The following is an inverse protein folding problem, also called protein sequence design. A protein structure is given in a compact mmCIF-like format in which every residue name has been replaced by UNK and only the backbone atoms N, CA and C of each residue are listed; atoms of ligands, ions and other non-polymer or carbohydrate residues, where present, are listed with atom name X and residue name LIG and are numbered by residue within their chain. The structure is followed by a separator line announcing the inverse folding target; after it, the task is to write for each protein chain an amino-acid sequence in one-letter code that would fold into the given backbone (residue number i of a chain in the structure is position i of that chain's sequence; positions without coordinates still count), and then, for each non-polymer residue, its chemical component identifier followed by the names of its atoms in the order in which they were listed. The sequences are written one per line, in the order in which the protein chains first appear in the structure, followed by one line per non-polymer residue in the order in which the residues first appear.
data_IF_990145882358
#
_entry.id   IF_990145882358
#
_cell.length_a   1.000
_cell.length_b   1.000
_cell.length_c   1.000
_cell.angle_alpha   90.00
_cell.angle_beta   90.00
_cell.angle_gamma   90.00
#
_symmetry.space_group_name_H-M   'P 1'
#
loop_
_entity.id
_entity.type
_entity.pdbx_description
1 polymer ?
#
# COMPACT_ATOMS: atom_id res chain seq x y z
N UNK A 1 -1.83 7.57 -21.18
CA UNK A 1 -0.60 7.08 -20.97
C UNK A 1 -0.87 5.35 -21.71
N UNK A 2 0.34 4.43 -22.03
CA UNK A 2 -0.07 4.01 -22.88
C UNK A 2 0.51 2.22 -21.88
N UNK A 3 0.36 2.44 -20.96
CA UNK A 3 0.87 1.40 -19.84
C UNK A 3 -0.57 1.00 -18.97
N UNK A 4 -1.19 2.78 -18.62
CA UNK A 4 -2.50 2.48 -18.45
C UNK A 4 -3.52 2.16 -19.10
N UNK A 5 -4.16 0.78 -18.40
CA UNK A 5 -5.77 0.17 -19.25
C UNK A 5 -6.79 1.03 -18.62
N UNK A 6 -7.80 1.21 -19.40
CA UNK A 6 -9.33 1.64 -19.08
C UNK A 6 -9.86 0.94 -17.58
N UNK A 7 -10.03 1.68 -16.79
CA UNK A 7 -10.64 1.20 -15.57
C UNK A 7 -11.78 0.51 -16.27
N UNK A 8 -12.03 -0.62 -15.76
CA UNK A 8 -13.01 -1.61 -16.22
C UNK A 8 -13.71 -2.31 -14.61
N UNK A 9 -15.11 -1.85 -14.76
CA UNK A 9 -16.09 -1.99 -13.50
C UNK A 9 -15.62 -3.38 -13.23
N UNK A 10 -15.36 -3.67 -12.04
CA UNK A 10 -15.28 -4.89 -11.53
C UNK A 10 -16.51 -5.57 -10.92
N UNK A 11 -16.58 -7.36 -10.78
CA UNK A 11 -18.41 -7.94 -10.56
C UNK A 11 -17.89 -8.92 -9.58
N UNK A 12 -18.48 -8.60 -8.54
CA UNK A 12 -17.86 -9.70 -7.59
C UNK A 12 -18.14 -11.47 -8.05
N UNK A 13 -17.42 -12.31 -7.42
CA UNK A 13 -18.39 -13.83 -7.80
C UNK A 13 -19.46 -13.92 -7.43
N UNK A 14 -19.75 -13.44 -5.81
CA UNK A 14 -20.69 -13.34 -5.36
C UNK A 14 -22.00 -12.90 -5.95
N UNK A 15 -21.87 -12.04 -7.22
CA UNK A 15 -23.10 -11.07 -7.64
C UNK A 15 -23.31 -12.19 -8.59
N UNK A 16 -22.31 -13.21 -9.45
CA UNK A 16 -22.59 -14.08 -10.68
C UNK A 16 -23.57 -15.10 -9.74
N UNK A 17 -23.13 -15.66 -8.40
CA UNK A 17 -23.48 -17.03 -7.79
C UNK A 17 -25.13 -16.36 -7.70
N UNK A 18 -25.54 -15.41 -7.22
CA UNK A 18 -26.46 -14.57 -6.80
C UNK A 18 -27.44 -14.91 -8.01
N UNK A 19 -27.10 -14.02 -9.41
CA UNK A 19 -27.44 -14.37 -10.34
C UNK A 19 -27.72 -16.11 -11.45
N UNK A 20 -26.96 -16.78 -10.75
CA UNK A 20 -27.28 -18.36 -11.16
C UNK A 20 -28.02 -18.73 -10.43
N UNK A 21 -28.35 -18.88 -8.74
CA UNK A 21 -29.31 -18.89 -7.76
C UNK A 21 -30.79 -18.23 -8.44
N UNK A 22 -30.83 -17.13 -8.60
CA UNK A 22 -32.23 -16.18 -9.21
C UNK A 22 -32.83 -17.41 -10.35
N UNK A 23 -32.18 -17.55 -11.18
CA UNK A 23 -32.43 -18.66 -12.28
C UNK A 23 -33.31 -20.01 -11.87
N UNK A 24 -32.38 -20.26 -11.07
CA UNK A 24 -32.81 -21.88 -10.46
C UNK A 24 -34.45 -21.53 -9.78
N UNK A 25 -34.23 -20.77 -8.85
CA UNK A 25 -35.78 -19.98 -8.42
C UNK A 25 -36.37 -19.79 -9.39
N UNK A 26 -36.49 -19.13 -10.02
CA UNK A 26 -37.11 -18.79 -11.31
C UNK A 26 -37.89 -20.35 -12.06
N UNK A 27 -36.99 -21.15 -12.25
CA UNK A 27 -37.08 -22.68 -12.66
C UNK A 27 -37.64 -23.35 -11.99
N UNK A 28 -37.79 -23.21 -10.80
CA UNK A 28 -38.52 -23.74 -9.93
C UNK A 28 -39.78 -23.35 -9.22
N UNK A 29 -40.02 -21.77 -9.25
CA UNK A 29 -41.58 -21.47 -9.64
C UNK A 29 -42.24 -21.63 -11.00
N UNK A 30 -41.95 -21.70 -12.35
CA UNK A 30 -42.39 -22.11 -13.55
C UNK A 30 -42.66 -23.44 -13.33
N UNK A 31 -42.51 -25.17 -12.46
CA UNK A 31 -42.02 -26.02 -12.47
C UNK A 31 -43.23 -26.39 -11.47
N UNK A 32 -43.17 -25.50 -9.77
CA UNK A 32 -44.29 -25.74 -9.02
C UNK A 32 -45.64 -25.14 -9.35
N UNK A 33 -45.66 -24.15 -10.29
CA UNK A 33 -46.74 -23.58 -11.17
C UNK A 33 -47.83 -24.14 -12.07
N UNK A 34 -46.66 -25.06 -12.71
CA UNK A 34 -46.82 -25.76 -13.42
C UNK A 34 -48.36 -27.17 -12.81
N UNK A 35 -46.96 -27.49 -12.04
CA UNK A 35 -47.84 -28.81 -10.97
C UNK A 35 -49.35 -28.69 -10.41
N UNK A 36 -49.15 -27.07 -10.01
CA UNK A 36 -50.72 -26.52 -9.44
C UNK A 36 -51.51 -26.54 -10.54
N UNK A 37 -51.04 -25.84 -11.70
CA UNK A 37 -51.88 -26.06 -12.81
C UNK A 37 -52.67 -27.01 -12.73
N UNK A 38 -51.65 -28.60 -13.14
CA UNK A 38 -52.69 -30.01 -13.72
C UNK A 38 -53.36 -29.92 -12.43
N UNK A 39 -52.96 -29.67 -10.92
CA UNK A 39 -53.79 -30.30 -10.24
C UNK A 39 -54.94 -29.52 -9.85
N UNK A 40 -55.07 -28.48 -10.34
CA UNK A 40 -56.44 -27.42 -10.37
C UNK A 40 -57.07 -27.66 -11.94
N UNK A 41 -56.78 -28.47 -12.50
CA UNK A 41 -57.17 -29.34 -13.80
C UNK A 41 -57.90 -30.47 -13.60
N UNK A 42 -57.21 -31.32 -12.75
CA UNK A 42 -57.60 -32.93 -12.39
C UNK A 42 -58.81 -32.57 -11.51
N UNK A 43 -58.70 -31.66 -10.52
CA UNK A 43 -59.78 -31.52 -9.52
C UNK A 43 -60.96 -30.97 -10.18
N UNK A 44 -60.56 -30.05 -11.09
CA UNK A 44 -62.23 -29.55 -11.57
C UNK A 44 -62.64 -30.37 -12.45
N UNK A 45 -62.02 -31.39 -13.53
CA UNK A 45 -62.55 -32.49 -13.97
C UNK A 45 -63.75 -33.40 -12.81
N UNK A 46 -62.85 -33.84 -11.82
CA UNK A 46 -63.23 -35.00 -11.06
C UNK A 46 -64.17 -34.24 -10.17
N UNK A 47 -64.29 -33.47 -9.50
CA UNK A 47 -64.91 -33.04 -8.42
C UNK A 47 -65.79 -31.41 -8.84
N UNK A 48 -64.88 -30.46 -9.17
CA UNK A 48 -65.59 -29.66 -10.03
C UNK A 48 -67.64 -29.84 -10.36
N UNK A 49 -67.36 -31.22 -10.95
CA UNK A 49 -68.56 -31.01 -11.87
C UNK A 49 -69.65 -31.48 -10.92
N UNK A 50 -69.47 -31.85 -9.40
CA UNK A 50 -70.34 -32.44 -8.37
C UNK A 50 -70.83 -31.22 -7.78
N UNK A 51 -69.38 -30.17 -7.44
CA UNK A 51 -69.88 -28.84 -6.80
C UNK A 51 -71.03 -27.07 -7.59
N UNK A 52 -71.17 -27.89 -8.83
CA UNK A 52 -71.87 -26.86 -9.87
C UNK A 52 -73.11 -27.03 -9.07
N UNK A 53 -73.44 -27.20 -8.00
CA UNK A 53 -74.61 -26.60 -7.47
C UNK A 53 -74.54 -25.94 -6.00
N UNK A 54 -73.53 -25.17 -5.66
CA UNK A 54 -72.99 -24.07 -4.80
C UNK A 54 -71.91 -23.19 -5.87
N UNK A 55 -71.33 -23.25 -6.47
CA UNK A 55 -71.14 -22.31 -7.48
C UNK A 55 -70.89 -22.43 -8.89
N UNK A 56 -72.08 -21.65 -9.32
CA UNK A 56 -72.23 -21.77 -10.96
C UNK A 56 -70.86 -21.11 -11.74
N UNK A 57 -70.90 -22.13 -12.96
CA UNK A 57 -69.73 -21.30 -13.57
C UNK A 57 -70.34 -20.15 -14.83
N UNK A 58 -69.02 -19.33 -15.42
CA UNK A 58 -69.57 -18.45 -15.77
C UNK A 58 -69.62 -18.78 -17.13
N UNK A 59 -70.32 -18.51 -18.37
CA UNK A 59 -70.91 -19.48 -19.17
C UNK A 59 -69.46 -18.72 -20.65
N UNK A 60 -68.82 -18.33 -20.10
CA UNK A 60 -67.29 -17.40 -20.69
C UNK A 60 -66.00 -18.66 -21.07
N UNK A 61 -66.38 -19.27 -20.04
CA UNK A 61 -65.34 -20.55 -19.17
C UNK A 61 -65.80 -21.87 -19.22
N UNK A 62 -65.95 -22.49 -20.79
CA UNK A 62 -66.51 -24.09 -20.78
C UNK A 62 -65.04 -24.70 -21.18
N UNK A 63 -64.13 -24.22 -21.41
CA UNK A 63 -62.81 -24.77 -21.84
C UNK A 63 -61.90 -25.04 -20.71
N UNK A 64 -62.01 -26.23 -20.67
CA UNK A 64 -60.99 -26.81 -19.30
C UNK A 64 -59.43 -26.51 -19.16
N UNK A 65 -58.89 -26.13 -20.74
CA UNK A 65 -57.56 -25.85 -20.84
C UNK A 65 -57.52 -24.24 -20.57
N UNK A 66 -58.27 -23.22 -20.80
CA UNK A 66 -58.26 -22.20 -20.56
C UNK A 66 -58.55 -21.69 -18.98
N UNK A 67 -59.19 -22.82 -18.33
CA UNK A 67 -59.08 -22.77 -16.89
C UNK A 67 -57.80 -22.45 -16.18
N UNK A 68 -57.25 -24.40 -16.64
CA UNK A 68 -56.03 -24.17 -16.19
C UNK A 68 -54.84 -23.52 -16.55
N UNK A 69 -55.20 -23.10 -17.62
CA UNK A 69 -54.06 -21.51 -18.23
C UNK A 69 -54.38 -20.09 -17.41
N UNK A 70 -55.54 -19.86 -17.00
CA UNK A 70 -55.49 -18.97 -16.21
C UNK A 70 -55.13 -19.15 -14.55
N UNK A 71 -55.31 -20.31 -14.43
CA UNK A 71 -54.84 -20.77 -12.83
C UNK A 71 -53.31 -20.89 -13.02
N UNK A 72 -52.88 -21.31 -14.00
CA UNK A 72 -51.21 -21.05 -14.08
C UNK A 72 -50.38 -19.73 -13.88
N UNK A 73 -51.52 -18.54 -14.22
CA UNK A 73 -51.04 -17.43 -14.15
C UNK A 73 -51.04 -16.86 -12.63
N UNK A 74 -52.72 -17.17 -12.01
CA UNK A 74 -52.24 -16.97 -10.74
C UNK A 74 -51.37 -17.26 -9.81
N UNK A 75 -51.40 -19.00 -10.17
CA UNK A 75 -50.34 -19.34 -8.98
C UNK A 75 -49.14 -18.65 -9.61
N UNK A 76 -48.27 -18.32 -10.25
CA UNK A 76 -47.69 -17.25 -10.64
C UNK A 76 -47.62 -16.15 -9.52
N UNK A 77 -48.49 -15.55 -10.04
CA UNK A 77 -48.53 -14.20 -9.25
C UNK A 77 -48.66 -14.67 -7.93
N UNK A 78 -49.19 -15.38 -7.03
CA UNK A 78 -49.52 -15.75 -5.59
C UNK A 78 -48.32 -16.29 -5.65
N UNK A 79 -47.24 -16.87 -6.14
CA UNK A 79 -45.94 -17.64 -5.58
C UNK A 79 -44.75 -16.69 -6.31
N UNK A 80 -45.09 -15.57 -6.10
CA UNK A 80 -44.33 -14.63 -6.94
C UNK A 80 -43.12 -14.25 -6.12
N UNK A 81 -43.63 -14.10 -4.26
CA UNK A 81 -42.91 -14.13 -3.16
C UNK A 81 -41.89 -15.30 -3.09
N UNK A 82 -41.88 -16.08 -3.70
CA UNK A 82 -40.57 -16.91 -3.44
C UNK A 82 -39.30 -16.11 -4.30
N UNK A 83 -39.65 -15.39 -5.27
CA UNK A 83 -39.11 -14.69 -5.80
C UNK A 83 -38.40 -13.21 -4.40
N UNK A 84 -37.56 -13.09 -3.75
CA UNK A 84 -37.59 -12.01 -3.27
C UNK A 84 -37.01 -11.07 -4.13
N UNK A 85 -38.23 -10.28 -4.24
CA UNK A 85 -37.58 -8.90 -5.35
C UNK A 85 -36.74 -7.76 -4.44
N UNK A 86 -36.86 -8.11 -3.22
CA UNK A 86 -35.83 -7.51 -2.36
C UNK A 86 -34.58 -7.65 -2.73
N UNK A 87 -34.05 -8.93 -3.23
CA UNK A 87 -32.74 -9.18 -3.31
C UNK A 87 -32.57 -8.33 -4.79
N UNK A 88 -33.43 -8.09 -5.85
CA UNK A 88 -33.36 -7.51 -7.45
C UNK A 88 -33.36 -5.91 -7.48
N UNK A 89 -34.35 -5.28 -6.67
CA UNK A 89 -34.49 -3.92 -6.73
C UNK A 89 -33.42 -3.23 -6.53
N UNK A 90 -31.69 -4.06 -6.18
CA UNK A 90 -30.59 -3.50 -6.34
C UNK A 90 -30.18 -3.07 -8.03
N UNK A 91 -30.64 -2.93 -9.29
CA UNK A 91 -30.62 -2.77 -10.41
C UNK A 91 -31.93 -1.59 -10.72
N UNK A 92 -32.38 -0.33 -10.36
CA UNK A 92 -32.86 0.54 -10.60
C UNK A 92 -31.85 1.62 -10.94
N UNK A 93 -31.00 1.90 -11.82
CA UNK A 93 -30.02 2.85 -11.99
C UNK A 93 -30.78 4.26 -11.69
N UNK A 94 -31.25 4.61 -10.52
CA UNK A 94 -31.30 6.04 -10.01
C UNK A 94 -30.24 7.08 -9.80
N UNK A 95 -29.76 7.43 -10.30
CA UNK A 95 -28.66 8.66 -10.49
C UNK A 95 -27.81 9.29 -9.26
N UNK A 96 -27.39 9.68 -9.42
CA UNK A 96 -25.85 9.90 -8.33
C UNK A 96 -26.47 11.25 -7.98
N UNK A 97 -27.16 11.60 -7.12
CA UNK A 97 -27.70 12.32 -6.05
C UNK A 97 -27.43 12.35 -4.63
N UNK A 98 -26.23 12.96 -4.66
CA UNK A 98 -25.31 13.25 -3.46
C UNK A 98 -25.95 14.01 -2.52
N UNK A 99 -26.68 13.55 -1.41
CA UNK A 99 -27.40 14.23 -0.42
C UNK A 99 -27.85 12.92 0.32
N UNK A 100 -27.47 13.53 0.96
CA UNK A 100 -27.99 12.63 3.15
C UNK A 100 -28.90 12.30 3.24
N UNK A 101 -28.84 10.66 4.34
CA UNK A 101 -29.81 9.57 3.66
C UNK A 101 -30.83 10.07 5.52
N UNK A 102 -31.77 10.38 5.17
CA UNK A 102 -33.27 10.09 5.88
C UNK A 102 -33.32 8.53 6.41
N UNK A 103 -34.05 8.64 7.40
CA UNK A 103 -34.10 7.36 8.30
C UNK A 103 -35.15 6.64 8.24
N UNK A 104 -35.50 6.04 7.12
CA UNK A 104 -37.28 5.50 6.44
C UNK A 104 -36.91 4.53 5.71
N UNK A 105 -36.89 3.72 6.20
CA UNK A 105 -37.53 1.97 5.13
C UNK A 105 -36.47 1.86 3.91
N UNK A 106 -35.55 1.57 4.23
CA UNK A 106 -34.87 0.70 2.67
C UNK A 106 -35.00 -0.99 2.89
N UNK A 107 -36.17 -1.34 2.91
CA UNK A 107 -35.97 -3.02 2.11
C UNK A 107 -34.82 -2.98 1.44
N UNK A 108 -33.77 -3.34 1.90
CA UNK A 108 -32.25 -3.48 0.76
C UNK A 108 -31.20 -3.71 1.76
N UNK A 109 -31.04 -5.15 1.52
CA UNK A 109 -30.00 -5.37 2.58
C UNK A 109 -28.75 -5.60 2.38
N UNK A 110 -28.34 -5.87 0.96
CA UNK A 110 -27.14 -6.23 0.79
C UNK A 110 -26.06 -4.74 0.11
N UNK A 111 -26.53 -3.64 -0.23
CA UNK A 111 -25.57 -2.47 -0.72
C UNK A 111 -25.69 -1.83 0.32
N UNK A 112 -26.89 -1.90 1.16
CA UNK A 112 -26.34 -0.86 2.53
C UNK A 112 -25.71 -1.65 3.27
N UNK A 113 -25.37 -2.86 3.69
CA UNK A 113 -23.96 -3.47 4.25
C UNK A 113 -23.24 -3.35 3.87
N UNK A 114 -22.88 -3.50 2.38
CA UNK A 114 -21.47 -3.00 1.49
C UNK A 114 -21.36 -1.43 1.82
N UNK A 115 -22.51 -0.40 1.93
CA UNK A 115 -21.86 0.95 2.38
C UNK A 115 -21.10 1.10 3.72
N UNK A 116 -22.07 0.08 4.75
CA UNK A 116 -21.62 0.15 6.12
C UNK A 116 -20.31 -0.31 6.35
N UNK A 117 -19.59 -1.93 5.27
CA UNK A 117 -18.55 -2.12 5.90
C UNK A 117 -17.51 -1.06 5.49
N UNK A 118 -17.82 -0.34 4.34
CA UNK A 118 -16.90 0.50 3.64
C UNK A 118 -16.84 1.67 4.70
N UNK A 119 -17.66 2.14 5.34
CA UNK A 119 -17.68 2.98 6.15
C UNK A 119 -16.74 2.32 7.54
N UNK A 120 -16.76 1.33 8.09
CA UNK A 120 -16.60 0.58 9.19
C UNK A 120 -14.94 0.84 8.82
N UNK A 121 -14.30 0.72 7.34
CA UNK A 121 -13.05 0.49 7.18
C UNK A 121 -12.36 1.73 7.35
N UNK A 122 -12.97 3.04 7.16
CA UNK A 122 -12.43 4.46 6.73
C UNK A 122 -12.62 4.81 8.58
N UNK A 123 -12.97 4.59 9.24
CA UNK A 123 -13.16 4.81 10.63
C UNK A 123 -12.43 3.98 11.61
N UNK A 124 -11.71 3.42 11.10
CA UNK A 124 -10.36 2.03 11.72
C UNK A 124 -9.14 3.07 11.98
N UNK A 125 -9.08 3.38 13.08
CA UNK A 125 -7.93 3.79 13.96
C UNK A 125 -6.74 3.39 13.79
N UNK A 126 -7.05 1.92 13.76
CA UNK A 126 -5.78 1.02 13.38
C UNK A 126 -5.08 1.07 12.13
N UNK A 127 -5.53 1.35 10.76
CA UNK A 127 -5.34 1.11 10.05
C UNK A 127 -4.80 3.05 9.38
N UNK A 128 -5.16 3.55 10.34
CA UNK A 128 -4.61 5.43 10.03
C UNK A 128 -3.00 5.62 9.74
N UNK A 129 -2.79 6.17 9.11
CA UNK A 129 -1.24 6.02 8.84
C UNK A 129 -0.83 7.40 9.53
N UNK A 130 -0.31 7.54 10.86
CA UNK A 130 -0.09 8.91 11.58
C UNK A 130 1.33 9.97 10.87
N UNK A 131 2.15 9.13 9.93
CA UNK A 131 3.03 9.70 9.14
C UNK A 131 2.71 10.60 7.55
N UNK A 132 2.03 10.15 7.22
CA UNK A 132 1.03 10.39 5.95
C UNK A 132 -0.10 11.74 6.36
N UNK A 133 -0.68 11.14 7.55
CA UNK A 133 -1.80 11.87 8.27
C UNK A 133 -3.30 11.36 7.38
N UNK A 134 -3.21 10.20 6.58
CA UNK A 134 -3.83 9.65 5.41
C UNK A 134 -4.71 8.46 6.48
N UNK A 135 -6.35 8.47 6.51
CA UNK A 135 -6.54 7.49 6.88
C UNK A 135 -6.71 6.33 5.87
N UNK A 136 -7.20 5.08 5.75
CA UNK A 136 -7.37 4.13 5.01
C UNK A 136 -9.06 4.54 4.54
N UNK A 137 -8.88 4.52 2.94
CA UNK A 137 -10.35 4.81 2.17
C UNK A 137 -10.70 3.86 0.72
N UNK A 138 -11.82 3.68 1.46
CA UNK A 138 -12.57 2.43 0.39
C UNK A 138 -13.02 2.89 -1.02
N UNK A 139 -11.99 3.16 -1.70
CA UNK A 139 -13.36 4.09 -2.75
C UNK A 139 -13.93 3.05 -4.14
N UNK A 140 -14.15 1.83 -3.42
CA UNK A 140 -15.67 0.74 -4.05
C UNK A 140 -15.57 -0.16 -3.02
N UNK A 141 -17.14 0.48 -2.86
CA UNK A 141 -18.09 -0.38 -1.67
C UNK A 141 -18.57 -1.84 -1.91
N UNK A 142 -18.76 -2.36 -3.66
CA UNK A 142 -18.66 -3.47 -3.96
C UNK A 142 -17.43 -4.85 -4.10
N UNK A 143 -16.73 -4.43 -3.47
CA UNK A 143 -15.45 -5.50 -3.63
C UNK A 143 -15.05 -5.87 -2.33
N UNK A 144 -15.59 -5.24 -1.09
CA UNK A 144 -15.26 -5.19 0.08
C UNK A 144 -15.37 -7.20 0.98
N UNK A 145 -16.21 -7.34 0.34
CA UNK A 145 -16.63 -9.21 0.33
C UNK A 145 -15.40 -10.19 -0.15
N UNK A 146 -14.74 -9.60 -1.21
CA UNK A 146 -13.88 -10.38 -1.80
C UNK A 146 -12.12 -10.24 -0.99
N UNK A 147 -12.40 -9.18 -0.21
CA UNK A 147 -11.21 -9.02 0.63
C UNK A 147 -10.45 -10.02 1.15
N UNK A 148 -11.67 -11.14 1.85
CA UNK A 148 -11.24 -11.81 2.64
C UNK A 148 -11.16 -13.64 1.85
N UNK A 149 -11.23 -12.99 0.44
CA UNK A 149 -11.29 -14.53 -0.54
C UNK A 149 -9.92 -14.08 -1.07
N UNK A 150 -8.81 -13.04 -0.69
CA UNK A 150 -8.02 -13.24 -1.54
C UNK A 150 -6.54 -14.18 -0.88
N UNK A 151 -6.09 -14.79 -2.26
CA UNK A 151 -5.10 -16.17 -2.13
C UNK A 151 -3.25 -15.67 -2.35
N UNK A 152 -3.80 -14.24 -3.36
CA UNK A 152 -1.99 -14.55 -3.77
C UNK A 152 -2.11 -12.66 -3.78
N UNK A 153 -1.18 -12.32 -2.77
CA UNK A 153 -0.80 -10.94 -3.13
C UNK A 153 0.40 -10.55 -3.57
N UNK A 154 0.08 -9.98 -4.86
CA UNK A 154 1.29 -9.55 -5.82
C UNK A 154 1.48 -7.49 -4.80
N UNK A 155 2.79 -7.86 -4.33
CA UNK A 155 3.72 -6.61 -3.68
C UNK A 155 4.68 -6.53 -4.89
N UNK A 156 4.96 -4.93 -5.15
CA UNK A 156 6.11 -3.93 -5.42
C UNK A 156 7.18 -4.01 -4.27
N UNK A 157 8.29 -4.04 -5.09
CA UNK A 157 9.09 -3.86 -3.75
C UNK A 157 9.57 -2.47 -3.48
N UNK A 158 9.68 -1.79 -4.80
CA UNK A 158 10.02 -0.53 -3.83
C UNK A 158 8.43 0.25 -3.72
N UNK A 159 8.94 1.01 -2.85
CA UNK A 159 7.57 2.12 -2.38
C UNK A 159 6.55 1.59 -1.68
N UNK A 160 6.43 -0.30 -2.17
CA UNK A 160 5.29 -1.12 -0.74
C UNK A 160 5.87 -1.49 0.00
N UNK A 161 7.02 -2.64 -0.37
CA UNK A 161 7.64 -3.08 0.74
C UNK A 161 9.24 -2.53 1.41
N UNK A 162 9.82 -1.92 0.31
CA UNK A 162 10.72 -1.06 1.22
C UNK A 162 10.45 0.95 0.84
N UNK A 163 10.87 1.51 1.81
CA UNK A 163 11.16 2.79 2.09
C UNK A 163 12.11 3.19 0.87
N UNK A 164 12.14 4.10 0.37
CA UNK A 164 13.06 4.77 -0.52
C UNK A 164 14.09 5.57 0.08
N UNK A 165 14.61 5.10 1.64
CA UNK A 165 15.27 5.79 2.09
C UNK A 165 16.73 4.76 2.62
N UNK A 166 17.42 4.88 1.98
CA UNK A 166 18.98 4.10 2.48
C UNK A 166 19.87 4.34 3.73
N UNK A 167 20.11 3.50 4.35
CA UNK A 167 20.87 4.07 5.82
C UNK A 167 22.61 2.67 5.71
N UNK A 168 23.47 3.48 6.21
CA UNK A 168 24.53 2.76 6.70
C UNK A 168 24.20 1.97 8.12
N UNK A 169 24.30 0.40 8.03
CA UNK A 169 24.31 -0.08 9.22
C UNK A 169 25.42 -0.28 9.39
N UNK A 170 25.76 -1.42 8.60
CA UNK A 170 27.00 -2.02 9.20
C UNK A 170 28.52 -2.07 8.53
N UNK A 171 29.60 -2.13 8.77
CA UNK A 171 30.80 -1.99 7.88
C UNK A 171 31.97 -3.31 8.63
N UNK A 172 32.69 -4.03 7.37
CA UNK A 172 33.84 -4.58 7.50
C UNK A 172 35.02 -4.00 7.47
N UNK A 173 35.58 -3.55 8.72
CA UNK A 173 37.53 -3.24 8.15
C UNK A 173 38.70 -3.75 8.66
N UNK A 174 39.41 -4.85 7.95
CA UNK A 174 40.45 -5.10 8.20
C UNK A 174 39.93 -6.55 8.84
N UNK A 175 38.86 -7.04 8.56
CA UNK A 175 38.66 -8.62 9.00
C UNK A 175 37.72 -8.22 10.26
N UNK A 176 37.54 -7.34 10.55
CA UNK A 176 36.73 -6.62 11.57
C UNK A 176 35.04 -6.14 11.66
N UNK A 177 33.64 -7.06 12.00
CA UNK A 177 32.58 -6.49 11.87
C UNK A 177 32.07 -5.05 12.55
N UNK A 178 31.92 -3.96 12.21
CA UNK A 178 31.58 -3.23 13.10
C UNK A 178 29.34 -2.68 12.86
N UNK A 179 29.20 -2.24 14.02
CA UNK A 179 27.52 -2.29 13.39
C UNK A 179 26.55 -3.19 13.61
N UNK A 180 27.32 -4.62 14.46
CA UNK A 180 26.51 -5.73 15.00
C UNK A 180 26.47 -5.57 16.45
N UNK A 181 25.47 -5.15 17.37
CA UNK A 181 25.59 -5.36 18.69
C UNK A 181 25.30 -6.57 18.96
N UNK A 182 26.31 -7.13 19.20
CA UNK A 182 26.21 -8.28 19.98
C UNK A 182 26.30 -9.37 20.87
N UNK A 183 24.83 -9.41 21.81
CA UNK A 183 24.72 -9.86 22.90
C UNK A 183 25.12 -10.99 23.59
N UNK A 184 26.42 -10.90 24.59
CA UNK A 184 27.14 -12.02 24.79
C UNK A 184 26.14 -13.51 25.21
N UNK A 185 24.69 -13.22 25.07
CA UNK A 185 23.86 -13.90 25.97
C UNK A 185 22.66 -14.22 25.01
N UNK A 186 23.02 -13.98 23.41
CA UNK A 186 21.35 -14.31 22.77
C UNK A 186 20.36 -13.74 23.38
N UNK A 187 20.01 -13.29 23.75
CA UNK A 187 18.54 -12.63 24.16
C UNK A 187 18.62 -11.34 23.26
N UNK A 188 17.16 -10.93 23.15
CA UNK A 188 16.62 -9.82 22.43
C UNK A 188 17.71 -8.45 22.58
N UNK A 189 18.24 -7.85 21.14
CA UNK A 189 19.04 -7.11 21.90
C UNK A 189 18.54 -6.20 22.85
N UNK A 190 19.21 -5.66 23.85
CA UNK A 190 18.95 -4.64 25.29
C UNK A 190 19.08 -3.40 24.11
N UNK A 191 17.55 -2.79 23.92
CA UNK A 191 17.61 -1.33 23.24
C UNK A 191 19.15 -1.03 23.01
N UNK A 192 19.35 -0.76 22.02
CA UNK A 192 20.75 -0.34 21.88
C UNK A 192 20.97 1.42 21.63
N UNK A 193 21.99 1.60 22.75
CA UNK A 193 21.72 2.83 22.93
C UNK A 193 22.44 3.76 21.31
N UNK A 194 21.54 4.59 20.81
CA UNK A 194 22.16 5.44 19.96
C UNK A 194 22.94 6.27 20.10
N UNK A 195 24.15 6.15 19.46
CA UNK A 195 25.58 7.06 19.18
C UNK A 195 25.02 8.48 19.73
N UNK A 196 25.62 8.68 20.38
CA UNK A 196 25.78 10.34 20.37
C UNK A 196 27.04 11.17 19.57
N UNK A 197 26.37 11.89 17.88
CA UNK A 197 27.11 12.38 17.01
C UNK A 197 27.42 13.42 17.32
N UNK A 198 27.26 14.22 18.57
CA UNK A 198 27.34 15.98 19.38
C UNK A 198 29.31 16.31 18.76
N UNK A 199 29.73 15.26 19.45
CA UNK A 199 31.23 16.09 18.64
C UNK A 199 31.35 16.70 17.66
N UNK A 200 30.73 16.22 16.20
CA UNK A 200 30.40 16.85 15.54
C UNK A 200 29.28 17.82 14.68
N UNK A 201 30.02 19.00 14.95
CA UNK A 201 28.91 20.22 14.42
C UNK A 201 27.87 20.29 13.35
N UNK A 202 28.60 19.29 12.17
CA UNK A 202 27.87 18.96 10.96
C UNK A 202 27.44 17.58 10.99
N UNK A 203 27.06 16.61 11.92
CA UNK A 203 26.12 15.49 11.98
C UNK A 203 24.98 15.51 11.48
N UNK A 204 24.60 14.53 10.41
CA UNK A 204 23.10 14.46 10.61
C UNK A 204 22.41 14.10 11.69
N UNK A 205 21.37 14.89 11.99
CA UNK A 205 20.24 14.42 13.22
C UNK A 205 19.62 13.02 12.79
N UNK A 206 19.08 12.70 11.54
CA UNK A 206 18.29 11.70 11.43
C UNK A 206 19.11 10.25 11.07
N UNK A 207 20.58 10.52 11.44
CA UNK A 207 21.55 9.98 11.16
C UNK A 207 21.20 8.69 12.60
N UNK A 208 21.39 7.44 12.23
CA UNK A 208 21.64 6.42 13.64
C UNK A 208 22.37 5.35 13.34
N UNK A 209 23.30 5.05 14.52
CA UNK A 209 24.35 4.21 14.64
C UNK A 209 24.26 3.91 15.80
N UNK A 210 24.81 2.73 15.91
CA UNK A 210 24.36 1.67 17.47
C UNK A 210 26.21 1.35 17.83
N UNK A 211 26.81 1.30 17.55
CA UNK A 211 28.13 0.37 18.26
C UNK A 211 29.54 1.95 18.60
N UNK A 212 29.34 1.00 19.68
CA UNK A 212 30.72 2.09 20.36
C UNK A 212 31.75 1.81 19.81
N UNK A 213 32.44 0.70 19.61
CA UNK A 213 33.90 0.35 18.96
C UNK A 213 33.91 0.60 17.87
N UNK A 214 33.25 1.36 16.79
CA UNK A 214 33.69 1.88 15.66
C UNK A 214 34.34 3.15 16.24
N UNK A 215 33.42 3.80 16.93
CA UNK A 215 33.62 5.33 17.49
C UNK A 215 34.53 5.12 17.81
N UNK A 216 35.14 4.27 19.17
CA UNK A 216 36.44 4.71 19.74
C UNK A 216 37.61 3.88 18.94
N UNK A 217 36.96 3.28 17.72
CA UNK A 217 38.32 2.65 16.91
C UNK A 217 38.89 4.41 16.02
N UNK A 218 38.07 5.21 15.50
CA UNK A 218 38.30 6.14 15.55
C UNK A 218 38.86 7.25 16.42
N UNK A 219 38.43 7.72 17.49
CA UNK A 219 39.28 8.40 18.30
C UNK A 219 40.40 7.75 18.97
N UNK A 220 40.92 6.45 18.82
CA UNK A 220 41.50 6.13 18.91
C UNK A 220 43.06 6.59 17.99
N UNK A 221 42.38 6.67 16.79
CA UNK A 221 42.91 7.02 15.36
C UNK A 221 43.73 5.67 15.15
N UNK A 222 43.07 4.80 14.53
CA UNK A 222 43.10 3.73 13.73
C UNK A 222 43.37 3.76 12.41
N UNK A 223 44.75 3.64 11.35
CA UNK A 223 44.80 4.16 10.46
C UNK A 223 44.08 3.50 9.72
N UNK A 224 43.83 2.28 9.43
CA UNK A 224 42.89 1.30 8.71
C UNK A 224 41.35 1.88 8.38
N UNK A 225 41.11 2.53 10.10
CA UNK A 225 39.49 3.12 10.06
C UNK A 225 39.50 4.45 9.40
N UNK A 226 40.71 5.02 9.73
CA UNK A 226 40.78 6.24 8.90
C UNK A 226 40.70 6.20 7.53
N UNK A 227 41.83 5.46 7.09
CA UNK A 227 42.12 5.35 5.61
C UNK A 227 40.16 4.84 4.98
N UNK A 228 39.78 3.79 5.68
CA UNK A 228 38.32 3.41 5.12
C UNK A 228 36.96 5.02 4.91
N UNK A 229 37.25 5.08 6.14
CA UNK A 229 36.47 6.48 6.29
C UNK A 229 36.81 7.71 5.22
N UNK A 230 37.38 8.23 4.84
CA UNK A 230 38.40 8.37 3.93
C UNK A 230 37.93 8.46 2.65
N UNK A 231 38.11 7.36 2.48
CA UNK A 231 38.28 6.66 1.46
C UNK A 231 36.41 6.24 0.63
N UNK A 232 35.69 6.50 1.53
CA UNK A 232 34.20 6.88 1.40
C UNK A 232 33.95 8.33 1.21
N UNK A 233 34.82 8.95 1.94
CA UNK A 233 34.66 10.65 1.22
C UNK A 233 34.81 10.80 0.47
N UNK A 234 35.74 10.20 -0.31
CA UNK A 234 36.51 10.50 -1.78
C UNK A 234 36.05 10.14 -3.09
N UNK A 235 35.26 8.31 -2.53
CA UNK A 235 35.18 7.91 -3.93
C UNK A 235 33.93 7.67 -3.81
N UNK A 236 33.26 8.79 -4.47
CA UNK A 236 31.51 8.99 -4.74
C UNK A 236 31.22 10.23 -5.84
N UNK A 237 30.18 10.49 -6.17
CA UNK A 237 29.69 11.51 -6.91
C UNK A 237 28.88 12.71 -6.29
N UNK A 238 28.62 12.39 -5.39
CA UNK A 238 27.34 13.10 -4.56
C UNK A 238 28.30 14.55 -4.43
N UNK A 239 27.14 15.72 -4.43
CA UNK A 239 27.52 16.97 -4.51
C UNK A 239 27.02 17.66 -2.85
N UNK A 240 28.16 18.32 -2.84
CA UNK A 240 27.21 19.16 -1.34
C UNK A 240 26.63 19.97 -1.57
N UNK A 241 25.88 20.79 -0.80
CA UNK A 241 25.15 22.28 -0.65
C UNK A 241 25.23 22.57 0.43
N UNK A 242 25.88 23.71 0.51
CA UNK A 242 25.61 24.28 1.91
C UNK A 242 24.74 25.66 1.95
N UNK A 243 23.80 25.33 2.65
CA UNK A 243 22.19 26.26 2.79
C UNK A 243 22.61 27.31 4.01
N UNK A 244 23.34 28.60 3.26
CA UNK A 244 23.47 29.67 4.14
C UNK A 244 21.99 30.56 4.39
N UNK A 245 21.86 29.84 5.47
CA UNK A 245 20.33 31.21 5.69
C UNK A 245 20.88 32.71 5.72
N UNK A 246 20.84 33.30 4.77
CA UNK A 246 21.47 34.58 4.95
C UNK A 246 20.92 35.31 5.90
N UNK A 247 20.90 35.54 6.86
CA UNK A 247 19.97 36.88 8.27
C UNK A 247 21.58 37.26 8.65
N UNK A 248 21.19 38.48 7.86
CA UNK A 248 22.16 39.95 8.38
C UNK A 248 23.03 40.14 9.08
N UNK A 249 24.35 40.31 9.49
CA UNK A 249 25.48 40.62 10.19
C UNK A 249 25.16 41.16 11.42
N UNK A 250 25.64 41.40 12.52
CA UNK A 250 26.87 40.59 13.10
C UNK A 250 26.32 39.17 14.48
N UNK A 251 26.89 37.95 13.94
CA UNK A 251 27.36 37.59 15.54
C UNK A 251 27.11 35.81 15.20
N UNK A 252 28.48 35.25 15.34
CA UNK A 252 28.55 34.23 15.19
C UNK A 252 28.10 33.47 13.83
N UNK A 253 28.81 32.80 13.41
CA UNK A 253 28.50 31.35 11.98
C UNK A 253 27.93 30.60 12.47
N UNK A 254 26.44 30.39 12.49
CA UNK A 254 25.70 28.92 12.69
C UNK A 254 26.04 28.50 11.91
N UNK A 255 27.00 27.41 11.66
CA UNK A 255 27.41 26.21 10.20
C UNK A 255 26.05 25.98 9.59
N UNK A 256 25.96 26.33 8.62
CA UNK A 256 24.55 26.37 7.25
C UNK A 256 24.34 24.82 7.34
N UNK A 257 23.49 24.26 7.04
CA UNK A 257 22.59 23.13 6.88
C UNK A 257 23.42 22.10 5.75
N UNK A 258 24.60 21.20 6.05
CA UNK A 258 25.25 20.70 4.83
C UNK A 258 24.00 19.71 4.44
N UNK A 259 23.77 19.93 2.74
CA UNK A 259 23.20 18.86 2.29
C UNK A 259 23.70 18.32 1.11
N UNK A 260 23.21 16.52 1.33
CA UNK A 260 23.67 16.05 -0.17
C UNK A 260 23.35 15.52 -0.98
N UNK A 261 23.60 15.65 -2.00
CA UNK A 261 22.93 15.35 -3.74
C UNK A 261 23.38 14.34 -4.22
N UNK A 262 23.19 13.45 -4.27
CA UNK A 262 23.13 12.06 -4.48
C UNK A 262 22.75 11.52 -5.98
N UNK A 263 23.28 11.16 -7.04
CA UNK A 263 22.99 10.13 -8.43
C UNK A 263 22.01 9.52 -7.62
N UNK A 264 22.65 7.92 -6.99
CA UNK A 264 22.10 7.42 -5.93
C UNK A 264 22.10 6.85 -4.78
N UNK A 265 21.09 7.06 -4.10
CA UNK A 265 20.66 7.27 -2.43
C UNK A 265 21.60 6.30 -1.54
N UNK A 266 22.40 5.04 -2.22
CA UNK A 266 23.33 4.40 -1.55
C UNK A 266 24.84 5.06 -1.23
N UNK A 267 25.09 5.76 -2.51
CA UNK A 267 26.49 7.06 -2.25
C UNK A 267 25.58 7.89 -1.23
N UNK A 268 24.84 8.31 -1.47
CA UNK A 268 24.42 9.43 -0.45
C UNK A 268 24.46 8.76 1.09
N UNK A 269 23.76 7.76 1.30
CA UNK A 269 23.92 6.76 2.89
C UNK A 269 25.96 7.03 3.07
N UNK A 270 26.62 6.72 2.17
CA UNK A 270 27.88 6.07 2.45
C UNK A 270 28.26 7.61 2.95
N UNK A 271 28.31 8.79 1.95
CA UNK A 271 29.01 9.84 2.48
C UNK A 271 28.16 10.81 3.63
N UNK A 272 26.92 10.43 3.95
CA UNK A 272 26.29 10.90 5.62
C UNK A 272 27.15 9.96 6.45
N UNK A 273 27.54 8.44 6.26
CA UNK A 273 28.05 7.83 7.35
C UNK A 273 29.70 8.67 7.25
N UNK A 274 30.07 8.44 6.47
CA UNK A 274 31.70 9.40 6.53
C UNK A 274 31.17 10.49 7.50
N UNK A 275 30.89 11.54 7.12
CA UNK A 275 30.49 13.08 8.13
C UNK A 275 30.32 12.51 9.11
N UNK A 276 29.24 11.65 9.27
CA UNK A 276 28.96 11.25 11.03
C UNK A 276 29.91 11.09 11.46
N UNK A 277 30.89 9.84 11.49
CA UNK A 277 32.10 9.89 11.93
C UNK A 277 33.37 10.61 11.44
N UNK A 278 32.68 12.14 10.98
CA UNK A 278 34.11 13.03 11.34
C UNK A 278 34.62 13.31 9.92
N UNK A 279 34.49 12.67 9.05
CA UNK A 279 35.31 12.59 7.57
C UNK A 279 33.97 13.11 6.73
N UNK A 280 33.86 14.94 6.29
CA UNK A 280 32.75 15.80 5.76
C UNK A 280 33.21 15.87 4.37
N UNK A 281 32.50 15.84 3.46
CA UNK A 281 32.76 15.91 2.64
C UNK A 281 32.42 17.29 2.04
N UNK A 282 33.03 18.33 1.95
CA UNK A 282 32.88 19.89 1.55
C UNK A 282 32.55 20.22 0.31
N UNK A 283 33.57 19.98 -0.74
CA UNK A 283 33.22 20.91 -1.93
C UNK A 283 34.17 19.65 -3.39
N UNK A 284 33.44 19.64 -4.07
CA UNK A 284 34.16 19.15 -4.96
C UNK A 284 34.95 20.17 -6.65
N UNK A 285 36.16 20.53 -6.74
CA UNK A 285 35.75 21.45 -8.23
C UNK A 285 36.29 19.87 -9.12
N UNK A 286 36.59 20.27 -10.10
CA UNK A 286 37.11 19.35 -11.47
C UNK A 286 38.75 18.48 -11.37
N UNK A 287 39.62 19.83 -10.69
CA UNK A 287 41.10 18.92 -9.74
C UNK A 287 41.41 18.75 -8.70
N UNK A 288 40.13 19.03 -7.94
CA UNK A 288 40.17 18.69 -6.63
C UNK A 288 39.53 18.50 -5.36
N UNK A 289 38.94 17.73 -4.86
CA UNK A 289 38.03 16.94 -3.90
C UNK A 289 38.72 17.86 -2.32
N UNK A 290 37.90 18.78 -1.50
CA UNK A 290 38.02 18.83 -0.22
C UNK A 290 36.94 18.15 0.52
N UNK A 291 37.75 17.44 1.76
CA UNK A 291 37.22 16.60 3.03
C UNK A 291 38.02 17.35 3.97
N UNK A 292 37.05 17.23 5.62
CA UNK A 292 37.12 17.94 6.66
C UNK A 292 37.95 16.77 7.17
N UNK A 293 38.67 16.44 7.50
CA UNK A 293 39.00 15.39 8.76
C UNK A 293 39.14 15.71 9.57
N UNK A 294 38.31 15.12 11.19
CA UNK A 294 38.65 14.95 12.37
C UNK A 294 38.62 16.57 12.82
N UNK A 295 37.84 17.55 12.03
CA UNK A 295 38.03 19.25 12.09
C UNK A 295 39.02 19.90 11.42
N UNK A 296 39.65 19.00 10.83
CA UNK A 296 40.87 19.74 9.76
C UNK A 296 40.75 19.60 7.97
N UNK A 297 40.55 20.89 7.09
CA UNK A 297 40.51 20.54 6.36
C UNK A 297 41.49 19.93 5.37
N UNK A 298 41.45 18.78 4.63
CA UNK A 298 42.16 17.76 3.78
C UNK A 298 41.97 18.39 2.42
N UNK A 299 42.87 18.67 1.37
CA UNK A 299 42.40 19.06 -0.41
C UNK A 299 43.32 17.95 -1.08
N UNK A 300 42.36 16.77 -1.44
CA UNK A 300 43.03 16.38 -2.58
C UNK A 300 42.86 16.65 -3.78
N UNK A 301 44.43 16.27 -4.34
CA UNK A 301 44.06 16.41 -6.39
C UNK A 301 43.61 15.17 -6.50
N UNK A 302 42.66 15.61 -7.86
CA UNK A 302 41.79 14.71 -8.48
C UNK A 302 42.06 14.51 -9.65
N UNK A 303 42.52 13.14 -10.06
CA UNK A 303 42.98 13.01 -11.47
C UNK A 303 41.99 12.33 -12.48
N UNK A 304 41.58 11.24 -12.28
CA UNK A 304 40.51 10.66 -12.73
C UNK A 304 39.67 10.55 -11.96
N UNK A 305 37.99 10.50 -12.37
CA UNK A 305 36.69 9.77 -11.97
C UNK A 305 36.30 8.76 -12.69
N UNK A 306 36.60 7.38 -13.01
CA UNK A 306 35.93 6.59 -13.57
C UNK A 306 34.27 6.02 -13.47
N UNK A 307 33.33 6.19 -13.55
CA UNK A 307 32.12 6.46 -13.47
C UNK A 307 31.46 5.30 -13.19
N UNK A 308 30.68 5.27 -12.65
CA UNK A 308 29.63 3.88 -12.27
C UNK A 308 29.07 3.48 -13.57
N UNK A 309 29.31 2.19 -14.13
CA UNK A 309 28.64 1.62 -15.15
C UNK A 309 28.09 0.26 -14.83
N UNK A 310 26.83 0.17 -15.23
CA UNK A 310 26.00 -1.54 -15.09
C UNK A 310 26.93 -2.88 -15.69
N UNK A 311 27.46 -2.28 -16.44
CA UNK A 311 28.19 -3.54 -16.76
C UNK A 311 29.82 -3.89 -16.25
N UNK A 312 30.31 -2.66 -15.40
CA UNK A 312 31.35 -2.67 -14.57
C UNK A 312 31.10 -2.95 -13.26
N UNK A 313 29.68 -2.61 -12.95
CA UNK A 313 29.66 -2.67 -11.49
C UNK A 313 30.50 -2.04 -10.33
N UNK A 314 31.62 -0.94 -10.48
CA UNK A 314 31.87 -0.14 -9.80
C UNK A 314 32.19 1.04 -10.16
N UNK A 315 32.55 2.09 -9.47
CA UNK A 315 32.95 3.13 -9.28
C UNK A 315 34.58 3.40 -9.17
N UNK A 316 35.57 4.12 -9.51
CA UNK A 316 36.54 4.29 -9.51
C UNK A 316 37.46 5.77 -9.34
N UNK A 317 38.03 6.49 -8.22
CA UNK A 317 38.49 8.15 -7.83
C UNK A 317 40.31 7.59 -7.93
N UNK A 318 40.78 8.30 -9.19
CA UNK A 318 42.46 8.28 -9.09
C UNK A 318 42.51 9.82 -8.05
N UNK A 319 43.12 10.16 -7.45
CA UNK A 319 43.32 10.83 -6.74
C UNK A 319 45.15 10.74 -6.32
N UNK A 320 45.58 12.02 -6.66
CA UNK A 320 47.21 12.27 -5.91
C UNK A 320 46.68 12.99 -4.17
N UNK A 321 46.92 11.77 -3.34
CA UNK A 321 47.04 12.67 -1.73
C UNK A 321 48.35 13.56 -1.31
N UNK A 322 48.18 14.97 -1.16
CA UNK A 322 49.05 15.46 -0.69
C UNK A 322 49.80 14.53 0.60
N UNK A 323 50.92 14.46 -0.10
CA UNK A 323 52.41 14.13 1.27
C UNK A 323 52.44 14.63 2.13
N UNK A 324 52.26 14.54 3.48
CA UNK A 324 52.66 14.68 4.60
C UNK A 324 54.13 14.80 4.89
#
# INVERSE_FOLDING_TARGET
MQNSGRTKFKRTSIDRLMNTLVLWIFGFLVCMGVILAIGNAVWEKEVGSLFQSYLPWDPSVDNFLFSAFLAFWSYVIILNTVVPISLYVSRVPRVPVVTVPSPSLPSASVEVIRLGHSYFINWDRRMFCQRCNTPAEARTTTLNEELGQVEYIFSDKTGTLTQNIMTFNKCSINGHAYGEVIDTLGTQPKRAQRLDFSFNSLADKDFCFYDQSLLDAIKLGEPLVHEFFRLLSLCHTVMSEEKSEALSPPVSIISGELVYKAQSPDEGALVTAARNFGFVFRSRTPNTITVQELGRPVTYSLLAILDFNNIRKRMSVVGRHAAL
#
